data_IF_916614094796
#
_entry.id   IF_916614094796
#
_cell.length_a   1.000
_cell.length_b   1.000
_cell.length_c   1.000
_cell.angle_alpha   90.00
_cell.angle_beta   90.00
_cell.angle_gamma   90.00
#
_symmetry.space_group_name_H-M   'P 1'
#
loop_
_entity.id
_entity.type
_entity.pdbx_description
1 polymer ?
#
# COMPACT_ATOMS: atom_id res chain seq x y z
N UNK A 1 -24.73 -6.02 6.35
CA UNK A 1 -23.24 -5.09 5.81
C UNK A 1 -22.11 -5.08 6.77
N UNK A 2 -21.25 -5.46 6.94
CA UNK A 2 -19.88 -5.52 8.28
C UNK A 2 -19.98 -3.48 7.97
N UNK A 3 -19.69 -3.10 9.09
CA UNK A 3 -19.11 -1.06 8.76
C UNK A 3 -17.74 -1.17 8.31
N UNK A 4 -17.43 -0.09 8.18
CA UNK A 4 -15.93 -0.17 8.16
C UNK A 4 -14.75 -0.41 8.85
N UNK A 5 -15.09 0.05 10.31
CA UNK A 5 -13.86 -0.51 11.45
C UNK A 5 -14.09 -2.35 11.29
N UNK A 6 -15.36 -2.76 11.33
CA UNK A 6 -15.47 -4.78 11.23
C UNK A 6 -14.68 -4.92 10.01
N UNK A 7 -14.91 -4.49 8.81
CA UNK A 7 -13.70 -4.58 7.61
C UNK A 7 -12.28 -4.75 7.63
N UNK A 8 -11.94 -3.54 8.20
CA UNK A 8 -10.77 -3.00 8.53
C UNK A 8 -9.74 -4.48 9.75
N UNK A 9 -10.91 -4.55 10.86
CA UNK A 9 -10.43 -5.56 11.78
C UNK A 9 -10.13 -6.94 11.41
N UNK A 10 -11.07 -7.48 10.08
CA UNK A 10 -10.78 -8.48 9.72
C UNK A 10 -9.24 -8.66 9.14
N UNK A 11 -8.79 -7.75 8.63
CA UNK A 11 -7.12 -7.32 8.00
C UNK A 11 -6.46 -7.10 8.81
N UNK A 12 -7.06 -6.75 10.00
CA UNK A 12 -5.94 -6.01 11.05
C UNK A 12 -6.41 -6.92 12.37
N UNK A 13 -6.61 -7.73 12.83
CA UNK A 13 -7.07 -8.62 14.09
C UNK A 13 -6.07 -8.01 15.15
N UNK A 14 -6.51 -7.83 16.37
CA UNK A 14 -5.98 -7.10 17.43
C UNK A 14 -5.21 -8.46 18.38
N UNK A 15 -5.15 -9.22 17.95
CA UNK A 15 -4.50 -10.34 18.31
C UNK A 15 -3.31 -11.06 17.37
N UNK A 16 -3.00 -10.13 16.19
CA UNK A 16 -2.58 -11.15 15.37
C UNK A 16 -1.15 -10.12 15.51
N UNK A 17 0.18 -10.52 15.43
CA UNK A 17 1.22 -10.03 15.65
C UNK A 17 1.63 -8.73 14.49
N UNK A 18 1.62 -9.12 13.64
CA UNK A 18 1.92 -8.23 12.20
C UNK A 18 0.52 -7.18 12.08
N UNK A 19 -0.54 -7.50 12.28
CA UNK A 19 -1.26 -6.00 12.21
C UNK A 19 -1.49 -5.09 12.47
N UNK A 20 -0.73 -4.43 13.46
CA UNK A 20 0.48 -3.20 13.95
C UNK A 20 0.48 -2.37 12.73
N UNK A 21 0.80 -2.94 11.58
CA UNK A 21 1.37 -1.94 10.79
C UNK A 21 0.65 -2.05 9.45
N UNK A 22 -0.82 -2.62 9.46
CA UNK A 22 -1.93 -2.18 8.66
C UNK A 22 -2.36 -1.16 8.55
N UNK A 23 -2.20 -0.54 7.61
CA UNK A 23 -2.49 0.79 7.10
C UNK A 23 -4.62 0.96 6.93
N UNK A 24 -5.72 1.72 7.85
CA UNK A 24 -6.64 2.04 7.73
C UNK A 24 -7.39 2.58 6.72
N UNK A 25 -6.31 3.01 5.36
CA UNK A 25 -6.64 4.44 5.04
C UNK A 25 -7.82 4.23 3.80
N UNK A 26 -7.47 3.31 3.22
CA UNK A 26 -8.74 2.79 2.62
C UNK A 26 -9.98 2.11 3.08
N UNK A 27 -10.05 1.71 4.32
CA UNK A 27 -11.29 1.54 5.01
C UNK A 27 -11.99 2.70 5.68
N UNK A 28 -11.44 3.94 5.33
CA UNK A 28 -12.22 5.50 5.86
C UNK A 28 -13.53 5.05 5.16
N UNK A 29 -13.69 5.28 3.79
CA UNK A 29 -14.56 5.10 3.40
C UNK A 29 -15.10 4.02 2.33
N UNK A 30 -16.15 3.58 2.54
CA UNK A 30 -17.13 2.48 1.60
C UNK A 30 -16.44 2.72 0.08
N UNK A 31 -16.32 1.88 -0.75
CA UNK A 31 -16.04 2.04 -2.38
C UNK A 31 -17.17 2.39 -2.83
N UNK A 32 -17.27 3.52 -3.57
CA UNK A 32 -18.34 4.39 -4.29
C UNK A 32 -19.03 3.41 -5.06
N UNK A 33 -20.33 2.61 -5.46
CA UNK A 33 -20.52 1.72 -6.44
C UNK A 33 -21.29 0.84 -5.61
N UNK A 34 -21.65 -0.25 -6.65
CA UNK A 34 -22.00 -1.68 -5.90
C UNK A 34 -20.71 -2.47 -6.11
N UNK A 35 -20.05 -2.98 -4.73
CA UNK A 35 -19.13 -3.82 -4.56
C UNK A 35 -19.22 -4.56 -5.88
N UNK A 36 -18.10 -4.98 -6.08
CA UNK A 36 -17.68 -6.02 -7.35
C UNK A 36 -18.16 -7.68 -7.21
N UNK A 37 -18.33 -8.21 -7.94
CA UNK A 37 -18.03 -9.39 -7.88
C UNK A 37 -16.64 -10.25 -6.82
N UNK A 38 -16.59 -11.21 -5.57
CA UNK A 38 -15.51 -11.56 -5.00
C UNK A 38 -14.08 -11.24 -6.00
N UNK A 39 -12.86 -11.15 -5.26
CA UNK A 39 -11.30 -11.07 -5.55
C UNK A 39 -11.36 -12.33 -6.30
N UNK A 40 -11.06 -12.30 -7.38
CA UNK A 40 -9.93 -13.38 -8.52
C UNK A 40 -8.89 -13.85 -7.44
N UNK A 41 -9.39 -15.02 -6.96
CA UNK A 41 -8.26 -15.71 -6.49
C UNK A 41 -7.08 -16.41 -7.12
N UNK A 42 -5.69 -16.15 -7.18
CA UNK A 42 -5.09 -16.60 -8.31
C UNK A 42 -4.33 -17.82 -7.43
N UNK A 43 -3.91 -18.80 -8.41
CA UNK A 43 -3.53 -20.14 -7.85
C UNK A 43 -1.81 -19.76 -7.64
N UNK A 44 -1.27 -19.98 -7.03
CA UNK A 44 0.13 -19.73 -6.55
C UNK A 44 0.74 -21.02 -6.67
N UNK A 45 1.86 -20.66 -7.88
CA UNK A 45 2.56 -21.75 -8.21
C UNK A 45 4.69 -21.87 -7.71
N UNK A 46 4.51 -20.81 -6.99
CA UNK A 46 6.10 -20.02 -6.64
C UNK A 46 6.41 -20.71 -5.34
N UNK A 47 5.34 -21.17 -4.76
CA UNK A 47 5.38 -21.28 -3.32
C UNK A 47 4.61 -22.58 -2.58
N UNK A 48 4.44 -23.56 -2.14
CA UNK A 48 3.53 -24.90 -1.71
C UNK A 48 2.84 -24.89 -0.39
N UNK A 49 3.59 -23.83 0.58
CA UNK A 49 2.78 -23.59 1.60
C UNK A 49 3.20 -22.58 2.97
N UNK A 50 2.60 -21.99 3.46
CA UNK A 50 3.54 -20.63 4.60
C UNK A 50 4.35 -21.83 5.12
N UNK A 51 5.72 -20.51 5.54
CA UNK A 51 7.07 -20.99 5.69
C UNK A 51 7.58 -19.76 6.88
N UNK A 52 7.60 -20.52 7.60
CA UNK A 52 7.59 -19.35 9.38
C UNK A 52 8.58 -18.75 9.12
N UNK A 53 9.84 -18.89 8.60
CA UNK A 53 10.91 -17.66 8.99
C UNK A 53 10.86 -17.20 7.25
N UNK A 54 9.98 -16.44 6.44
CA UNK A 54 9.22 -16.56 5.67
C UNK A 54 8.49 -14.65 5.45
N UNK A 55 8.92 -13.86 5.28
CA UNK A 55 8.28 -12.51 5.42
C UNK A 55 7.67 -12.38 3.58
N UNK A 56 6.68 -12.26 3.08
CA UNK A 56 6.24 -11.34 2.21
C UNK A 56 5.92 -10.31 1.56
N UNK A 57 6.38 -9.69 0.77
CA UNK A 57 5.93 -8.23 0.25
C UNK A 57 5.30 -8.42 -0.98
N UNK A 58 4.50 -8.18 -1.29
CA UNK A 58 3.49 -8.42 -2.84
C UNK A 58 3.19 -6.57 -3.17
N UNK A 59 4.10 -6.15 -3.93
CA UNK A 59 3.97 -4.76 -4.58
C UNK A 59 3.45 -5.40 -5.96
N UNK A 60 2.13 -5.20 -6.16
CA UNK A 60 1.69 -5.56 -7.49
C UNK A 60 0.10 -4.64 -7.86
N UNK A 61 0.53 -4.32 -8.54
CA UNK A 61 -0.70 -2.76 -9.59
C UNK A 61 -2.05 -2.94 -9.09
N UNK A 62 -2.91 -2.09 -8.60
CA UNK A 62 -4.33 -2.29 -8.33
C UNK A 62 -4.86 -3.33 -7.17
N UNK A 63 -5.89 -4.17 -7.41
CA UNK A 63 -6.12 -5.10 -7.00
C UNK A 63 -5.74 -6.26 -6.77
N UNK A 64 -4.59 -6.53 -7.99
CA UNK A 64 -3.79 -7.48 -7.86
C UNK A 64 -3.27 -8.23 -6.41
N UNK A 65 -2.41 -7.24 -6.00
CA UNK A 65 -1.93 -7.54 -4.23
C UNK A 65 -2.98 -7.84 -3.64
N UNK A 66 -4.20 -7.41 -3.71
CA UNK A 66 -5.40 -7.98 -2.36
C UNK A 66 -5.67 -9.26 -2.92
N UNK A 67 -5.78 -9.31 -4.28
CA UNK A 67 -6.00 -11.32 -4.93
C UNK A 67 -4.68 -12.09 -4.34
N UNK A 68 -3.60 -11.74 -4.58
CA UNK A 68 -2.29 -12.78 -4.75
C UNK A 68 -2.00 -12.55 -2.73
N UNK A 69 -2.52 -11.45 -2.37
CA UNK A 69 -2.16 -11.64 -0.55
C UNK A 69 -3.85 -12.88 -0.22
N UNK A 70 -4.57 -12.34 -0.51
CA UNK A 70 -5.63 -13.62 -0.24
C UNK A 70 -5.31 -15.04 -0.70
N UNK A 71 -4.78 -15.36 -1.86
CA UNK A 71 -4.47 -16.43 -1.82
C UNK A 71 -3.35 -17.36 -1.50
N UNK A 72 -2.34 -16.29 -1.27
CA UNK A 72 -1.08 -16.59 0.16
C UNK A 72 -1.79 -17.14 1.73
N UNK A 73 -3.37 -16.33 2.03
CA UNK A 73 -3.60 -16.27 3.40
C UNK A 73 -4.50 -17.43 3.47
N UNK A 74 -4.91 -18.39 2.55
CA UNK A 74 -5.55 -19.89 2.05
C UNK A 74 -4.40 -20.61 2.20
N UNK A 75 -3.07 -20.56 1.90
CA UNK A 75 -1.75 -21.01 1.80
C UNK A 75 -1.33 -20.58 3.83
N UNK A 76 -2.05 -20.45 4.50
CA UNK A 76 -1.67 -20.03 5.77
C UNK A 76 -0.48 -18.35 5.98
N UNK A 77 -0.41 -17.76 5.68
CA UNK A 77 0.18 -16.39 5.60
C UNK A 77 -1.14 -15.55 6.17
N UNK A 78 -0.69 -14.06 6.63
CA UNK A 78 -1.14 -13.44 6.95
C UNK A 78 -1.30 -11.57 6.26
N UNK A 79 -2.12 -11.47 5.57
CA UNK A 79 -2.27 -10.62 4.90
C UNK A 79 -2.30 -9.01 5.60
N UNK A 80 -1.42 -8.07 5.04
CA UNK A 80 -1.28 -7.07 5.86
C UNK A 80 -1.66 -5.25 5.05
N UNK A 81 -3.09 -5.32 4.99
CA UNK A 81 -2.83 -4.28 4.15
C UNK A 81 -1.81 -2.58 4.31
N UNK A 82 -1.05 -2.50 3.61
CA UNK A 82 -0.10 -1.40 3.75
C UNK A 82 -0.48 0.08 2.73
N UNK A 83 -1.63 -0.15 2.28
CA UNK A 83 -1.98 1.22 1.23
C UNK A 83 -2.54 1.95 1.61
N UNK A 84 -1.62 3.37 1.82
CA UNK A 84 -1.93 4.93 2.32
C UNK A 84 -2.43 6.13 1.19
N UNK A 85 -2.82 5.35 0.10
CA UNK A 85 -3.15 6.56 -0.49
C UNK A 85 -4.51 6.48 -0.55
N UNK A 86 -5.74 7.56 -0.12
CA UNK A 86 -6.63 8.12 0.28
C UNK A 86 -7.64 7.99 -1.00
N UNK A 87 -8.53 7.57 -1.08
CA UNK A 87 -9.69 7.47 -1.99
C UNK A 87 -10.17 9.06 -2.35
N UNK A 88 -10.37 9.05 -3.96
CA UNK A 88 -11.48 10.72 -3.85
C UNK A 88 -12.64 10.26 -3.93
N UNK A 89 -13.51 11.48 -4.51
CA UNK A 89 -14.93 11.61 -4.86
C UNK A 89 -15.26 10.62 -6.36
N UNK A 90 -14.17 10.93 -7.10
CA UNK A 90 -14.50 10.15 -8.30
C UNK A 90 -13.41 9.60 -9.27
N UNK A 91 -13.36 8.39 -9.46
CA UNK A 91 -12.43 8.16 -9.90
C UNK A 91 -10.91 8.68 -11.43
N UNK A 92 -11.84 9.31 -11.81
CA UNK A 92 -11.13 10.10 -12.80
C UNK A 92 -10.69 11.53 -12.31
N UNK A 93 -10.68 11.60 -10.89
CA UNK A 93 -10.05 12.75 -10.37
C UNK A 93 -8.35 12.70 -9.69
N UNK A 94 -8.72 11.30 -9.61
CA UNK A 94 -7.42 10.51 -8.57
C UNK A 94 -6.29 10.55 -9.56
N UNK A 95 -5.49 10.58 -9.44
CA UNK A 95 -3.62 9.79 -10.03
C UNK A 95 -3.45 9.07 -9.49
N UNK A 96 -3.78 8.27 -8.64
CA UNK A 96 -3.34 6.91 -8.74
C UNK A 96 -4.78 6.10 -8.57
N UNK A 97 -5.40 5.02 -8.81
CA UNK A 97 -6.53 4.34 -9.14
C UNK A 97 -6.42 3.70 -7.99
N UNK A 98 -7.26 3.77 -6.97
CA UNK A 98 -7.07 3.31 -5.58
C UNK A 98 -8.53 2.50 -5.49
N UNK A 99 -9.49 2.47 -6.17
CA UNK A 99 -11.24 2.16 -5.90
C UNK A 99 -11.17 0.83 -6.39
N UNK A 100 -10.63 -0.33 -7.31
CA UNK A 100 -10.33 -1.46 -7.58
C UNK A 100 -9.83 -2.13 -6.00
N UNK A 101 -8.53 -1.19 -5.46
CA UNK A 101 -8.10 -2.07 -4.28
C UNK A 101 -9.05 -1.85 -3.18
N UNK A 102 -9.51 -0.95 -2.83
CA UNK A 102 -10.55 -0.57 -1.60
C UNK A 102 -11.64 -1.31 -1.80
N UNK A 103 -12.11 -1.63 -3.44
CA UNK A 103 -13.48 -2.27 -3.85
C UNK A 103 -12.59 -4.06 -3.15
N UNK A 104 -11.61 -4.47 -3.17
CA UNK A 104 -11.09 -5.80 -3.12
C UNK A 104 -11.09 -6.57 -2.08
N UNK A 105 -10.41 -4.74 -1.19
CA UNK A 105 -10.22 -5.29 0.60
C UNK A 105 -11.90 -5.64 1.39
N UNK A 106 -12.61 -4.64 0.92
CA UNK A 106 -14.19 -5.06 1.52
C UNK A 106 -14.56 -6.54 0.29
N UNK A 107 -15.08 -6.31 -0.23
CA UNK A 107 -15.67 -8.13 -1.12
C UNK A 107 -14.37 -8.83 -0.30
N UNK A 108 -13.32 -8.88 -0.15
CA UNK A 108 -11.92 -9.86 0.27
C UNK A 108 -11.99 -10.63 1.71
N UNK A 109 -12.65 -9.13 2.05
CA UNK A 109 -12.73 -9.44 3.91
C UNK A 109 -13.41 -10.52 4.39
N UNK A 110 -14.55 -11.23 3.59
CA UNK A 110 -15.60 -12.28 3.62
C UNK A 110 -14.98 -12.88 3.46
N UNK A 111 -13.93 -13.46 2.13
CA UNK A 111 -13.44 -14.59 2.00
C UNK A 111 -12.23 -14.58 2.94
N UNK A 112 -11.40 -13.87 3.40
CA UNK A 112 -10.29 -13.70 4.68
C UNK A 112 -11.33 -14.05 6.30
N UNK A 113 -12.65 -13.67 6.55
CA UNK A 113 -12.92 -14.34 7.76
C UNK A 113 -13.53 -15.71 7.25
N UNK A 114 -13.63 -16.34 6.20
CA UNK A 114 -13.99 -17.82 6.18
C UNK A 114 -12.69 -18.42 6.64
N UNK A 115 -11.63 -18.01 6.36
CA UNK A 115 -10.46 -18.69 6.51
C UNK A 115 -9.82 -18.81 8.13
N UNK A 116 -9.22 -19.65 8.58
CA UNK A 116 -8.55 -19.96 9.81
C UNK A 116 -7.30 -19.93 9.79
N UNK A 117 -6.86 -18.25 9.81
CA UNK A 117 -5.04 -18.05 10.08
C UNK A 117 -4.65 -17.72 11.39
N UNK A 118 -3.44 -18.26 11.62
CA UNK A 118 -2.97 -18.57 13.23
C UNK A 118 -2.16 -16.66 12.80
N UNK A 119 -2.40 -16.26 14.09
CA UNK A 119 -1.63 -14.89 14.98
C UNK A 119 -0.91 -14.58 14.84
N UNK A 120 0.04 -16.08 15.02
CA UNK A 120 1.67 -15.52 14.72
C UNK A 120 1.84 -16.26 13.10
N UNK A 121 0.62 -16.35 12.26
CA UNK A 121 1.02 -16.56 10.70
C UNK A 121 2.55 -15.44 10.29
N UNK A 122 2.59 -16.00 9.54
CA UNK A 122 4.20 -15.44 8.90
C UNK A 122 3.39 -14.00 7.82
N UNK A 123 3.74 -13.01 7.70
CA UNK A 123 3.16 -11.59 7.52
C UNK A 123 3.18 -11.48 5.82
N UNK A 124 2.15 -11.17 4.76
CA UNK A 124 2.05 -10.76 3.84
C UNK A 124 1.74 -9.36 3.55
N UNK A 125 3.01 -8.54 3.15
CA UNK A 125 2.50 -7.17 3.19
C UNK A 125 2.04 -6.34 2.25
N UNK A 126 0.89 -5.79 1.65
CA UNK A 126 0.27 -5.59 0.29
C UNK A 126 1.10 -4.47 0.35
N UNK A 127 1.39 -4.22 -0.85
CA UNK A 127 1.76 -2.09 -1.70
C UNK A 127 0.73 -2.24 -2.85
N UNK A 128 0.47 -1.67 -3.12
CA UNK A 128 0.55 -1.28 -4.63
C UNK A 128 1.21 -0.64 -5.69
N UNK A 129 1.91 -1.30 -6.66
CA UNK A 129 2.86 -0.62 -7.35
C UNK A 129 2.88 0.32 -7.88
N UNK A 130 1.51 0.55 -8.05
CA UNK A 130 1.07 2.15 -8.84
C UNK A 130 1.52 2.99 -7.80
N UNK A 131 1.71 3.20 -6.57
CA UNK A 131 1.43 4.12 -5.68
C UNK A 131 2.17 5.46 -5.80
N UNK A 132 3.05 5.45 -6.70
CA UNK A 132 3.70 7.12 -7.10
C UNK A 132 3.99 7.13 -8.50
N UNK A 133 2.73 6.62 -9.48
CA UNK A 133 2.78 6.68 -10.50
C UNK A 133 1.74 8.03 -10.97
N UNK A 134 2.07 8.83 -12.44
CA UNK A 134 1.47 10.00 -12.45
C UNK A 134 2.28 10.78 -12.26
N UNK A 135 2.19 12.31 -12.30
CA UNK A 135 2.40 13.90 -12.40
C UNK A 135 2.38 14.15 -10.94
N UNK A 136 3.82 14.59 -10.85
CA UNK A 136 3.01 15.44 -9.18
C UNK A 136 2.13 17.04 -9.50
N UNK A 137 1.41 16.74 -8.29
CA UNK A 137 0.99 18.14 -8.08
C UNK A 137 0.18 18.32 -9.66
N UNK A 138 -0.65 17.28 -10.34
CA UNK A 138 -1.28 17.60 -11.44
C UNK A 138 -2.65 18.38 -11.00
N UNK A 139 -2.77 19.77 -11.85
CA UNK A 139 -3.76 20.17 -11.57
C UNK A 139 -4.78 20.36 -11.88
N UNK A 140 -6.52 20.50 -10.77
CA UNK A 140 -7.38 20.02 -10.95
C UNK A 140 -7.60 18.02 -10.86
N UNK A 141 -6.89 17.71 -10.28
CA UNK A 141 -6.26 16.08 -10.27
C UNK A 141 -6.55 15.92 -8.31
N UNK A 142 -6.80 15.12 -7.69
CA UNK A 142 -6.42 14.26 -6.55
C UNK A 142 -5.40 13.69 -6.54
N UNK A 143 -4.53 14.29 -6.03
CA UNK A 143 -3.32 13.91 -5.50
C UNK A 143 -3.22 12.94 -4.48
N UNK A 144 -3.03 11.41 -4.43
CA UNK A 144 -3.41 10.25 -3.62
C UNK A 144 -1.99 9.94 -3.88
N UNK A 145 -0.61 10.03 -4.68
CA UNK A 145 0.37 9.26 -4.39
C UNK A 145 1.03 9.18 -3.31
N UNK A 146 1.92 7.96 -2.78
CA UNK A 146 1.94 7.59 -1.51
C UNK A 146 3.54 6.73 -1.73
N UNK A 147 4.43 7.08 -0.84
CA UNK A 147 5.01 6.18 -0.73
C UNK A 147 5.32 5.57 0.80
N UNK A 148 6.19 4.38 0.56
CA UNK A 148 6.97 3.64 2.20
C UNK A 148 7.99 4.23 2.62
N UNK A 149 8.02 4.15 4.07
CA UNK A 149 9.13 4.29 4.90
C UNK A 149 9.31 3.66 5.46
N UNK A 150 10.69 3.21 5.81
CA UNK A 150 11.34 2.47 7.07
C UNK A 150 10.54 1.90 8.42
N UNK A 151 9.58 2.64 8.83
CA UNK A 151 9.14 2.93 9.69
C UNK A 151 7.19 2.43 9.35
N UNK A 152 6.90 2.18 8.50
CA UNK A 152 5.64 1.44 8.15
C UNK A 152 5.68 0.07 7.96
N UNK A 153 6.96 -0.77 7.94
CA UNK A 153 7.21 -1.94 8.29
C UNK A 153 7.80 -1.97 9.47
N UNK A 154 7.97 -3.86 9.80
CA UNK A 154 8.58 -4.12 11.25
C UNK A 154 10.25 -3.62 10.68
N UNK A 155 10.92 -3.70 12.23
CA UNK A 155 12.68 -3.23 11.80
C UNK A 155 13.47 -4.53 11.29
N UNK A 156 14.33 -4.71 11.21
CA UNK A 156 14.96 -5.94 10.59
C UNK A 156 15.17 -6.86 11.74
N UNK A 157 15.29 -6.11 13.15
CA UNK A 157 15.88 -6.47 14.60
C UNK A 157 14.93 -7.17 14.73
N UNK A 158 13.48 -6.73 14.74
CA UNK A 158 12.17 -7.28 15.09
C UNK A 158 11.68 -8.61 14.44
N UNK A 159 11.79 -8.12 13.07
CA UNK A 159 11.64 -9.75 12.04
C UNK A 159 12.29 -10.85 12.56
N UNK A 160 13.92 -10.67 12.73
CA UNK A 160 15.17 -11.28 12.81
C UNK A 160 14.64 -12.10 14.67
N UNK A 161 13.94 -11.29 15.53
CA UNK A 161 13.72 -11.68 16.95
C UNK A 161 12.29 -12.49 16.50
N UNK A 162 11.85 -12.91 15.33
CA UNK A 162 10.34 -13.28 15.25
C UNK A 162 10.45 -14.72 13.94
N UNK A 163 12.26 -14.87 14.54
CA UNK A 163 12.72 -15.98 13.36
C UNK A 163 12.38 -15.98 11.77
N UNK A 164 11.94 -14.48 11.45
CA UNK A 164 12.00 -14.60 9.58
C UNK A 164 13.59 -13.93 9.21
N UNK A 165 13.63 -15.17 8.17
CA UNK A 165 15.39 -14.76 7.67
C UNK A 165 15.33 -14.83 6.18
N UNK A 166 14.25 -14.83 5.83
CA UNK A 166 14.01 -14.60 3.95
C UNK A 166 12.40 -13.71 4.11
N UNK A 167 13.24 -12.78 3.19
CA UNK A 167 12.09 -11.88 2.39
C UNK A 167 11.85 -12.47 0.84
N UNK A 168 10.57 -12.53 0.45
CA UNK A 168 10.18 -13.00 -1.35
C UNK A 168 9.13 -12.12 -1.64
N UNK A 169 9.72 -10.81 -2.44
CA UNK A 169 9.32 -9.56 -3.08
C UNK A 169 8.68 -10.00 -4.07
N UNK A 170 7.40 -9.91 -4.55
CA UNK A 170 6.41 -10.36 -5.21
C UNK A 170 6.32 -8.84 -6.11
N UNK A 171 6.72 -8.50 -7.26
CA UNK A 171 7.00 -7.69 -8.00
C UNK A 171 8.05 -7.37 -9.53
N UNK A 172 7.56 -6.59 -10.26
CA UNK A 172 8.44 -6.72 -11.61
C UNK A 172 9.44 -6.17 -11.33
N UNK A 173 9.90 -4.77 -10.71
CA UNK A 173 11.09 -4.15 -10.38
C UNK A 173 10.93 -3.38 -8.52
N UNK A 174 11.85 -3.45 -8.09
CA UNK A 174 12.06 -2.39 -6.95
C UNK A 174 11.81 -1.64 -6.72
N UNK A 175 10.95 -1.15 -6.28
CA UNK A 175 10.54 0.71 -6.32
C UNK A 175 11.64 1.74 -5.39
N UNK A 176 12.21 2.28 -5.85
CA UNK A 176 13.43 2.99 -4.75
C UNK A 176 13.00 3.14 -2.98
N UNK A 177 11.60 3.94 -3.18
CA UNK A 177 10.92 3.66 -1.60
C UNK A 177 10.83 2.66 -1.06
N UNK A 178 10.94 1.57 -1.43
CA UNK A 178 11.28 0.04 -0.99
C UNK A 178 12.39 -0.32 -0.80
N UNK A 179 13.15 -0.26 -1.96
CA UNK A 179 14.87 -0.42 -1.72
C UNK A 179 15.16 0.26 -0.49
N UNK A 180 14.62 1.81 0.20
CA UNK A 180 15.21 1.88 1.49
C UNK A 180 14.97 1.03 2.73
N UNK A 181 13.72 0.20 2.95
CA UNK A 181 13.28 -0.65 3.78
C UNK A 181 14.52 -2.02 3.28
N UNK A 182 14.26 -2.67 1.99
CA UNK A 182 15.02 -3.79 1.60
C UNK A 182 16.70 -3.90 2.00
N UNK A 183 17.02 -2.24 1.83
CA UNK A 183 18.69 -3.15 2.26
C UNK A 183 19.33 -2.59 3.78
N UNK A 184 17.80 -2.26 4.46
CA UNK A 184 18.25 -2.48 6.19
C UNK A 184 18.01 -4.24 6.19
N UNK A 185 17.53 -5.02 5.59
CA UNK A 185 17.25 -6.00 6.22
C UNK A 185 18.08 -7.02 5.82
N UNK A 186 18.69 -6.25 4.24
CA UNK A 186 20.00 -7.11 3.85
C UNK A 186 21.32 -6.98 4.54
N UNK A 187 21.76 -5.62 5.13
CA UNK A 187 22.33 -5.01 5.73
C UNK A 187 22.61 -6.16 7.57
N UNK A 188 21.63 -6.78 7.32
CA UNK A 188 21.09 -7.31 8.39
C UNK A 188 21.30 -9.00 8.35
N UNK A 189 21.71 -9.33 7.20
CA UNK A 189 22.07 -10.82 6.69
C UNK A 189 20.58 -11.43 6.31
N UNK A 190 19.43 -10.62 6.56
CA UNK A 190 18.32 -11.30 5.55
C UNK A 190 18.25 -11.52 3.93
N UNK A 191 18.04 -12.81 3.71
CA UNK A 191 18.06 -12.87 2.33
C UNK A 191 16.93 -12.33 1.61
N UNK A 192 17.45 -12.03 0.03
CA UNK A 192 15.54 -11.29 -0.42
C UNK A 192 16.02 -11.89 -1.79
N UNK A 193 14.79 -12.49 -2.19
CA UNK A 193 14.51 -13.41 -3.23
C UNK A 193 13.68 -11.96 -3.62
N UNK A 194 13.02 -12.48 -5.31
CA UNK A 194 12.25 -11.53 -5.86
C UNK A 194 11.25 -12.42 -6.92
N UNK A 195 10.34 -12.61 -7.10
CA UNK A 195 9.79 -13.15 -8.09
C UNK A 195 8.54 -12.18 -8.75
N UNK A 196 9.23 -11.98 -10.07
CA UNK A 196 7.96 -11.31 -10.96
C UNK A 196 7.18 -12.26 -11.83
N UNK A 197 5.97 -12.33 -11.70
CA UNK A 197 4.47 -12.58 -12.35
C UNK A 197 4.45 -14.26 -12.49
N UNK A 198 5.13 -14.99 -13.61
CA UNK A 198 5.49 -16.17 -13.75
C UNK A 198 6.80 -16.68 -14.16
N UNK A 199 8.06 -15.85 -13.55
CA UNK A 199 9.17 -16.13 -13.11
C UNK A 199 9.39 -16.94 -11.69
N UNK A 200 10.76 -17.64 -11.68
CA UNK A 200 10.78 -18.15 -10.89
C UNK A 200 12.00 -17.63 -9.44
N UNK A 201 11.48 -17.67 -8.54
CA UNK A 201 11.95 -17.00 -6.96
C UNK A 201 13.62 -16.94 -7.38
N UNK A 202 14.27 -16.10 -7.37
CA UNK A 202 15.42 -15.35 -7.52
C UNK A 202 16.22 -14.77 -6.82
N UNK A 203 17.48 -15.11 -6.04
CA UNK A 203 17.83 -14.14 -4.94
C UNK A 203 18.55 -12.94 -5.71
N UNK A 204 18.06 -11.95 -4.79
CA UNK A 204 18.61 -9.90 -5.70
C UNK A 204 19.37 -9.81 -4.54
N UNK A 205 20.46 -8.93 -4.73
CA UNK A 205 20.93 -8.12 -3.86
C UNK A 205 20.24 -7.14 -4.55
N UNK A 206 19.36 -6.11 -3.02
CA UNK A 206 19.23 -4.87 -3.43
C UNK A 206 20.19 -3.30 -3.29
N UNK A 207 19.98 -2.58 -4.57
CA UNK A 207 21.14 -1.71 -4.59
C UNK A 207 20.22 -0.77 -3.70
N UNK A 208 21.71 -0.24 -3.19
CA UNK A 208 21.74 0.79 -1.69
C UNK A 208 21.48 1.97 -2.83
N UNK A 209 19.53 2.82 -2.07
CA UNK A 209 19.44 4.00 -2.45
C UNK A 209 20.15 5.06 -2.27
N UNK A 210 19.33 6.54 -3.18
CA UNK A 210 20.56 7.64 -2.95
C UNK A 210 19.78 8.15 -1.42
N UNK A 211 20.61 8.86 -0.45
CA UNK A 211 20.28 8.93 0.91
C UNK A 211 20.04 8.40 1.36
N UNK A 212 20.26 7.21 1.27
CA UNK A 212 20.22 5.80 2.20
C UNK A 212 20.50 6.34 3.84
N UNK A 213 19.15 5.95 4.92
CA UNK A 213 19.70 6.21 5.97
C UNK A 213 19.40 8.19 6.31
N UNK A 214 19.63 8.73 5.68
CA UNK A 214 19.15 10.44 5.62
C UNK A 214 17.95 10.57 5.94
N UNK A 215 17.73 11.70 6.77
CA UNK A 215 16.32 12.34 7.21
C UNK A 215 16.20 13.25 6.14
N UNK A 216 16.64 13.42 4.84
CA UNK A 216 16.66 14.78 4.19
C UNK A 216 15.79 13.98 2.81
N UNK A 217 16.12 12.61 2.43
CA UNK A 217 15.22 12.04 1.67
C UNK A 217 13.78 11.77 1.52
N UNK A 218 13.44 11.78 3.59
CA UNK A 218 11.82 11.76 3.65
C UNK A 218 11.39 13.41 3.68
N UNK A 219 12.14 14.21 4.18
CA UNK A 219 11.91 15.64 3.73
C UNK A 219 11.25 15.64 2.12
N UNK A 220 12.48 15.47 1.08
CA UNK A 220 12.34 15.80 -0.03
C UNK A 220 10.97 14.85 -0.68
N UNK A 221 10.81 13.69 -0.28
CA UNK A 221 9.87 12.85 -0.79
C UNK A 221 8.20 13.94 -0.38
N UNK A 222 8.64 13.49 1.36
CA UNK A 222 7.13 14.46 1.73
C UNK A 222 6.82 15.80 0.82
N UNK A 223 7.89 16.81 0.84
CA UNK A 223 7.39 17.86 -0.19
C UNK A 223 7.01 17.79 -1.40
N UNK A 224 6.93 16.64 -2.41
CA UNK A 224 6.75 16.29 -3.15
C UNK A 224 4.95 15.18 -3.28
N UNK A 225 4.38 15.33 -1.94
CA UNK A 225 3.36 13.84 -1.71
C UNK A 225 2.38 14.95 -1.28
N UNK A 226 1.01 14.86 -1.47
CA UNK A 226 0.05 15.90 -0.99
C UNK A 226 -0.31 14.89 0.07
N UNK A 227 -0.87 15.69 0.73
CA UNK A 227 -0.93 15.28 2.66
C UNK A 227 -2.93 15.36 2.64
N UNK A 228 -3.48 14.87 3.58
CA UNK A 228 -5.01 15.61 4.16
C UNK A 228 -4.63 15.90 5.70
N UNK A 229 -5.79 16.21 6.09
CA UNK A 229 -5.69 16.82 7.09
C UNK A 229 -5.88 15.52 8.88
N UNK A 230 -6.35 14.53 7.84
CA UNK A 230 -6.15 12.75 9.22
C UNK A 230 -4.58 12.44 8.55
N UNK A 231 -3.83 12.74 8.32
CA UNK A 231 -2.59 12.15 8.39
C UNK A 231 -2.26 11.28 7.56
N UNK A 232 -2.99 10.78 6.27
CA UNK A 232 -2.78 9.67 5.40
C UNK A 232 -2.28 11.08 4.10
N UNK A 233 -2.42 10.35 2.94
CA UNK A 233 -2.02 11.03 1.83
C UNK A 233 -3.03 10.95 0.35
N UNK A 234 -3.04 11.88 0.01
CA UNK A 234 -4.09 12.57 -0.72
C UNK A 234 -4.65 14.43 -0.67
N UNK A 235 -4.59 15.20 -1.46
CA UNK A 235 -5.68 16.23 -1.70
C UNK A 235 -5.80 16.83 -2.93
N UNK A 236 -7.05 17.53 -3.18
CA UNK A 236 -7.07 17.93 -4.32
C UNK A 236 -6.42 18.96 -4.26
N UNK A 237 -5.13 19.37 -5.86
CA UNK A 237 -5.04 19.93 -6.32
C UNK A 237 -5.49 21.42 -7.01
N UNK A 238 -5.55 22.44 -6.35
CA UNK A 238 -6.27 23.99 -6.81
C UNK A 238 -6.00 23.82 -8.61
N UNK A 239 -6.90 24.16 -9.29
CA UNK A 239 -6.74 25.10 -10.42
C UNK A 239 -6.06 25.88 -10.19
N UNK A 240 -4.84 26.26 -11.83
CA UNK A 240 -4.98 27.83 -11.74
C UNK A 240 -5.93 28.60 -11.99
N UNK A 241 -6.86 29.58 -11.18
CA UNK A 241 -7.81 30.45 -11.78
C UNK A 241 -7.34 30.86 -13.22
N UNK A 242 -7.34 30.84 -13.67
CA UNK A 242 -7.36 31.65 -14.99
C UNK A 242 -7.99 33.32 -14.28
N UNK A 243 -6.62 33.96 -14.14
CA UNK A 243 -6.63 35.65 -14.49
C UNK A 243 -7.48 36.08 -15.36
N UNK A 244 -8.77 35.81 -15.48
CA UNK A 244 -10.01 36.51 -16.19
C UNK A 244 -9.94 37.48 -15.27
N UNK A 245 -9.25 38.66 -15.99
CA UNK A 245 -9.01 40.22 -16.07
C UNK A 245 -10.69 40.21 -16.65
N UNK A 246 -11.36 39.69 -15.65
CA UNK A 246 -13.08 40.43 -15.62
C UNK A 246 -12.69 41.90 -15.19
N UNK A 247 -12.41 43.25 -15.92
CA UNK A 247 -12.30 44.32 -15.67
C UNK A 247 -14.14 44.64 -14.49
N UNK A 248 -14.18 43.91 -13.19
CA UNK A 248 -14.89 44.17 -11.98
C UNK A 248 -14.93 45.62 -12.36
N UNK A 249 -16.03 46.69 -12.40
CA UNK A 249 -16.47 48.23 -12.52
C UNK A 249 -16.61 47.69 -10.81
N UNK A 250 -15.66 48.83 -10.46
CA UNK A 250 -15.90 48.91 -8.67
C UNK A 250 -17.20 50.01 -8.55
N UNK A 251 -18.64 49.15 -7.95
CA UNK A 251 -19.43 49.55 -7.28
C UNK A 251 -18.78 50.35 -5.99
N UNK A 252 -18.75 51.70 -5.99
CA UNK A 252 -17.96 52.40 -4.94
C UNK A 252 -19.95 52.50 -4.00
N UNK A 253 -20.41 51.78 -3.32
CA UNK A 253 -21.38 52.26 -2.16
C UNK A 253 -21.12 52.75 -0.98
N UNK A 254 -21.56 54.32 -0.96
CA UNK A 254 -21.60 54.81 0.26
C UNK A 254 -22.18 56.52 0.00
N UNK A 255 -23.32 56.58 0.53
CA UNK A 255 -23.60 57.88 1.03
C UNK A 255 -25.19 58.28 -0.29
#
# INVERSE_FOLDING_TARGET
MQDNLSTYKIWAPDNALWAQWAKPALFVNEPSGQISAPPEIPVINWISSAVYNTMIIVDLPGKKGVEEGLALAEMGFRPIPLYNGVNAPSRESMIVDVQEIAAALYSGAEVLNSLRIRDDAPPVFMLDSERMSGRAKEQGKYDNRWCVFPQDMPSADFILSCGIREIIVRSSEIRNDLSHILCRYQEKGIKISQSSMSEPLRGIKVHRPSQFKSLLYRFQVTMNLSRNSAGGFGCKIPEAMESSSSSGRRYYGIG
#
